data_IF_431437908208
#
_entry.id   IF_431437908208
#
_cell.length_a   1.000
_cell.length_b   1.000
_cell.length_c   1.000
_cell.angle_alpha   90.00
_cell.angle_beta   90.00
_cell.angle_gamma   90.00
#
_symmetry.space_group_name_H-M   'P 1'
#
loop_
_entity.id
_entity.type
_entity.pdbx_description
1 polymer ?
#
# COMPACT_ATOMS: atom_id res chain seq x y z
N UNK A 1 8.31 10.89 -2.86
CA UNK A 1 7.69 11.67 -1.93
C UNK A 1 8.50 11.08 -0.35
N UNK A 2 7.89 10.12 0.03
CA UNK A 2 7.82 9.40 1.23
C UNK A 2 9.20 8.74 1.39
N UNK A 3 9.85 9.39 2.70
CA UNK A 3 11.52 8.81 3.26
C UNK A 3 10.85 7.45 4.17
N UNK A 4 11.24 6.47 3.41
CA UNK A 4 11.08 4.91 4.11
C UNK A 4 11.90 4.55 5.24
N UNK A 5 13.49 5.19 5.24
CA UNK A 5 14.00 5.17 6.06
C UNK A 5 14.06 5.84 7.13
N UNK A 6 13.73 6.96 7.66
CA UNK A 6 12.91 7.60 8.53
C UNK A 6 11.99 6.65 9.22
N UNK A 7 10.88 6.08 8.20
CA UNK A 7 9.85 5.47 9.16
C UNK A 7 10.10 4.08 9.64
N UNK A 8 11.22 3.54 8.42
CA UNK A 8 12.05 2.27 9.93
C UNK A 8 12.67 2.80 11.06
N UNK A 9 13.70 3.62 11.20
CA UNK A 9 13.97 4.40 12.32
C UNK A 9 12.76 4.17 13.35
N UNK A 10 11.90 5.34 12.91
CA UNK A 10 11.03 5.81 14.30
C UNK A 10 10.09 4.36 14.59
N UNK A 11 9.68 3.40 13.67
CA UNK A 11 8.73 2.76 13.72
C UNK A 11 9.22 1.51 14.37
N UNK A 12 10.39 1.32 13.85
CA UNK A 12 11.04 -0.80 13.77
C UNK A 12 12.66 -0.83 14.50
N UNK A 13 13.15 0.80 13.96
CA UNK A 13 14.72 0.38 14.33
C UNK A 13 15.63 -0.71 13.46
N UNK A 14 16.31 -1.50 14.50
CA UNK A 14 17.12 -2.50 13.76
C UNK A 14 16.41 -3.61 12.55
N UNK A 15 15.33 -3.83 13.38
CA UNK A 15 14.35 -4.73 13.09
C UNK A 15 13.66 -4.83 11.36
N UNK A 16 13.54 -3.35 11.25
CA UNK A 16 13.26 -2.76 10.13
C UNK A 16 13.79 -2.93 8.86
N UNK A 17 12.89 -2.66 7.75
CA UNK A 17 14.03 -2.47 6.82
C UNK A 17 13.29 -1.75 5.59
N UNK A 18 13.56 -0.47 4.89
CA UNK A 18 12.29 -0.02 3.85
C UNK A 18 12.43 -1.17 2.75
N UNK A 19 11.15 -1.11 1.49
CA UNK A 19 10.94 -1.71 0.93
C UNK A 19 9.98 -1.19 -0.31
N UNK A 20 9.48 -1.67 -0.96
CA UNK A 20 9.52 -1.03 -2.37
C UNK A 20 8.40 -2.72 -2.61
N UNK A 21 8.74 -3.63 -2.15
CA UNK A 21 8.10 -5.06 -2.61
C UNK A 21 6.53 -5.71 -1.28
N UNK A 22 5.69 -6.24 -1.96
CA UNK A 22 4.90 -6.69 -0.97
C UNK A 22 5.18 -7.90 -0.44
N UNK A 23 6.07 -8.90 -1.30
CA UNK A 23 6.86 -9.83 -0.55
C UNK A 23 7.99 -9.06 -0.92
N UNK A 24 8.94 -9.05 0.39
CA UNK A 24 10.09 -8.55 0.71
C UNK A 24 11.61 -9.42 1.07
N UNK A 25 10.24 -10.77 1.37
CA UNK A 25 11.32 -11.87 1.70
C UNK A 25 10.32 -13.75 1.55
N UNK A 26 10.89 -14.54 1.73
CA UNK A 26 12.39 -14.63 1.23
C UNK A 26 12.66 -14.42 0.15
N UNK A 27 14.28 -14.37 -0.52
CA UNK A 27 14.64 -14.05 -1.77
C UNK A 27 14.60 -14.69 -2.85
N UNK A 28 14.24 -15.68 -2.99
CA UNK A 28 13.10 -16.80 -4.03
C UNK A 28 12.13 -16.30 -4.78
N UNK A 29 11.11 -15.11 -3.68
CA UNK A 29 9.74 -14.27 -4.06
C UNK A 29 10.19 -13.42 -4.03
N UNK A 30 11.45 -12.54 -3.44
CA UNK A 30 11.30 -11.28 -3.88
C UNK A 30 11.87 -10.27 -4.69
N UNK A 31 11.21 -9.49 -5.24
CA UNK A 31 11.38 -9.21 -6.31
C UNK A 31 12.58 -7.73 -6.40
N UNK A 32 13.50 -7.38 -6.87
CA UNK A 32 14.93 -6.72 -6.64
C UNK A 32 13.97 -4.89 -7.27
N UNK A 33 13.22 -4.69 -6.57
CA UNK A 33 12.61 -3.53 -6.92
C UNK A 33 13.21 -2.43 -5.30
N UNK A 34 14.23 -1.51 -5.78
CA UNK A 34 14.53 -0.42 -4.56
C UNK A 34 14.80 0.95 -4.82
N UNK A 35 14.20 1.62 -6.47
CA UNK A 35 13.88 2.87 -6.61
C UNK A 35 13.27 3.51 -5.85
N UNK A 36 12.27 3.22 -5.36
CA UNK A 36 11.22 4.05 -4.12
C UNK A 36 11.56 3.69 -2.33
N UNK A 37 12.92 3.39 -2.41
CA UNK A 37 13.68 3.46 -1.28
C UNK A 37 14.35 5.19 -0.97
N UNK A 38 14.53 5.97 -1.98
CA UNK A 38 15.22 7.12 -1.46
C UNK A 38 14.05 7.85 -2.08
N UNK A 39 14.06 8.69 -0.68
CA UNK A 39 12.83 9.86 -1.25
C UNK A 39 13.81 10.99 -2.34
N UNK A 40 12.58 10.83 -3.21
CA UNK A 40 12.99 11.69 -4.13
C UNK A 40 11.80 12.92 -4.25
N UNK A 41 11.83 14.08 -3.16
CA UNK A 41 10.90 14.97 -3.61
C UNK A 41 10.80 15.94 -4.89
N UNK A 42 12.13 16.35 -5.36
CA UNK A 42 12.06 16.94 -6.86
C UNK A 42 11.27 16.37 -7.88
N UNK A 43 12.00 14.77 -7.86
CA UNK A 43 11.21 13.93 -9.22
C UNK A 43 9.29 14.08 -8.60
N UNK A 44 8.78 13.67 -7.65
CA UNK A 44 7.25 13.67 -7.31
C UNK A 44 6.92 14.74 -7.76
N UNK A 45 7.57 16.08 -7.37
CA UNK A 45 6.54 17.81 -7.83
C UNK A 45 6.76 17.79 -9.52
N UNK A 46 8.22 17.52 -10.01
CA UNK A 46 7.98 17.46 -11.52
C UNK A 46 6.69 16.27 -12.14
N UNK A 47 6.77 15.17 -11.59
CA UNK A 47 5.63 13.88 -11.96
C UNK A 47 4.33 14.87 -11.81
N UNK A 48 4.29 15.08 -10.74
CA UNK A 48 2.49 16.25 -10.60
C UNK A 48 2.54 17.22 -11.66
N UNK A 49 3.55 18.38 -12.18
CA UNK A 49 3.67 18.79 -13.06
C UNK A 49 3.45 18.41 -14.14
N UNK A 50 3.60 17.67 -14.48
CA UNK A 50 3.90 17.04 -15.59
C UNK A 50 2.26 16.51 -15.69
N UNK A 51 2.14 15.60 -15.12
CA UNK A 51 0.59 15.59 -14.85
C UNK A 51 -0.52 16.68 -14.88
N UNK A 52 -0.30 17.86 -15.14
CA UNK A 52 -1.59 18.67 -14.58
C UNK A 52 -1.52 19.28 -13.39
N UNK A 53 -0.84 18.75 -12.32
CA UNK A 53 -1.51 19.60 -10.95
C UNK A 53 -0.60 20.83 -10.31
N UNK A 54 -1.23 21.62 -10.99
CA UNK A 54 -0.02 22.91 -10.44
C UNK A 54 -0.46 23.43 -9.28
N UNK A 55 0.53 23.76 -8.76
CA UNK A 55 0.37 24.44 -7.20
C UNK A 55 -0.49 25.98 -6.90
N UNK A 56 -1.46 26.21 -6.81
CA UNK A 56 -1.82 27.37 -6.63
C UNK A 56 -1.84 27.73 -5.43
N UNK A 57 -2.39 29.24 -4.56
CA UNK A 57 -1.87 30.38 -4.37
C UNK A 57 -1.72 29.99 -3.09
N UNK A 58 -2.61 28.61 -2.70
CA UNK A 58 -2.49 28.38 -0.98
C UNK A 58 -1.76 27.44 -0.71
N UNK A 59 -0.65 26.85 -2.21
CA UNK A 59 0.12 25.96 -1.96
C UNK A 59 -0.28 24.68 -2.07
N UNK A 60 -1.39 24.21 -2.30
CA UNK A 60 -2.47 23.39 -3.16
C UNK A 60 -2.55 22.91 -4.60
N UNK A 61 -1.69 21.64 -4.80
CA UNK A 61 -2.07 21.70 -6.28
C UNK A 61 -3.88 21.27 -6.50
N UNK A 62 -3.80 22.55 -7.97
CA UNK A 62 -4.84 21.98 -8.53
C UNK A 62 -5.24 21.61 -10.03
N UNK A 63 -6.07 20.81 -10.42
CA UNK A 63 -6.02 20.58 -11.91
C UNK A 63 -7.40 20.50 -12.51
N UNK A 64 -7.56 20.98 -13.42
CA UNK A 64 -9.57 21.05 -14.13
C UNK A 64 -10.60 21.54 -13.18
N UNK A 65 -9.45 22.46 -12.18
CA UNK A 65 -10.71 23.24 -10.60
C UNK A 65 -10.96 21.95 -9.26
N UNK A 66 -10.15 21.28 -9.70
CA UNK A 66 -10.50 20.32 -8.47
C UNK A 66 -9.00 19.94 -7.45
N UNK A 67 -9.11 20.77 -6.18
CA UNK A 67 -7.71 20.83 -5.27
C UNK A 67 -7.01 18.93 -4.87
N UNK A 68 -5.96 19.14 -4.99
CA UNK A 68 -5.32 17.95 -4.55
C UNK A 68 -5.65 17.37 -2.84
N UNK A 69 -6.86 16.92 -2.51
CA UNK A 69 -7.32 16.61 -0.95
C UNK A 69 -7.22 15.10 -0.73
N UNK A 70 -6.53 14.85 0.05
CA UNK A 70 -6.63 13.28 0.66
C UNK A 70 -6.75 13.35 1.76
N UNK A 71 -7.90 12.32 2.26
CA UNK A 71 -8.11 12.00 3.46
C UNK A 71 -7.65 10.43 3.42
N UNK A 72 -6.52 10.41 4.75
CA UNK A 72 -5.91 9.06 4.80
C UNK A 72 -6.03 8.42 6.19
N UNK A 73 -6.87 7.68 6.43
CA UNK A 73 -7.00 6.93 7.56
C UNK A 73 -6.31 5.37 7.52
N UNK A 74 -5.80 5.00 8.85
CA UNK A 74 -5.41 4.21 9.51
C UNK A 74 -6.15 3.84 10.81
N UNK A 75 -5.50 2.97 11.65
CA UNK A 75 -5.90 2.60 13.41
C UNK A 75 -5.03 3.76 14.26
N UNK A 76 -5.78 3.46 15.75
CA UNK A 76 -4.79 4.14 16.53
C UNK A 76 -3.70 3.48 17.01
N UNK A 77 -3.25 3.13 16.30
CA UNK A 77 -1.78 2.48 16.53
C UNK A 77 -0.29 3.41 16.27
N UNK A 78 -0.01 3.88 17.47
CA UNK A 78 0.87 4.93 17.23
C UNK A 78 1.77 5.15 16.36
N UNK A 79 2.26 3.78 15.94
CA UNK A 79 3.45 3.92 15.12
C UNK A 79 3.09 4.22 13.83
N UNK A 80 1.82 3.84 13.63
CA UNK A 80 0.99 4.05 12.23
C UNK A 80 0.40 5.92 12.29
N UNK A 81 0.24 5.90 13.29
CA UNK A 81 -0.38 7.73 13.97
C UNK A 81 1.02 8.51 13.48
N UNK A 82 2.11 7.87 13.85
CA UNK A 82 3.81 8.55 13.50
C UNK A 82 3.69 8.87 12.01
N UNK A 83 3.38 7.41 11.47
CA UNK A 83 3.66 7.31 9.89
C UNK A 83 3.20 8.60 9.42
N UNK A 84 1.65 8.23 9.30
CA UNK A 84 0.81 9.58 9.08
C UNK A 84 1.23 10.87 9.07
N UNK A 85 1.53 10.92 10.35
CA UNK A 85 2.22 12.52 10.65
C UNK A 85 3.22 13.17 9.68
N UNK A 86 4.10 12.04 9.08
CA UNK A 86 5.28 12.74 8.79
C UNK A 86 5.11 12.48 6.96
N UNK A 87 4.05 11.40 6.49
CA UNK A 87 3.64 11.35 5.31
C UNK A 87 3.08 12.68 4.98
N UNK A 88 2.33 12.87 6.07
CA UNK A 88 1.47 14.43 5.68
C UNK A 88 2.39 15.52 5.82
N UNK A 89 3.40 15.82 6.40
CA UNK A 89 4.42 17.10 6.50
C UNK A 89 4.62 16.54 4.87
N UNK A 90 5.61 15.22 4.29
CA UNK A 90 6.23 15.26 3.07
C UNK A 90 4.82 15.59 2.38
N UNK A 91 3.97 15.12 2.19
CA UNK A 91 2.54 15.56 1.48
C UNK A 91 2.15 16.75 0.55
N UNK A 92 2.57 17.73 1.97
CA UNK A 92 1.92 18.65 2.45
C UNK A 92 3.33 19.76 1.89
N UNK A 93 4.43 19.17 1.66
CA UNK A 93 5.31 19.81 1.07
C UNK A 93 5.40 19.69 -0.55
N UNK A 94 4.46 18.62 -1.23
CA UNK A 94 4.82 18.35 -2.68
C UNK A 94 3.23 19.09 -2.73
N UNK A 95 2.35 19.73 -2.30
CA UNK A 95 1.29 20.38 -2.75
C UNK A 95 -0.05 19.72 -2.46
N UNK A 96 -0.08 18.28 -1.71
CA UNK A 96 -1.30 17.65 -1.84
C UNK A 96 -1.97 18.57 0.27
N UNK A 97 -2.98 18.80 0.23
CA UNK A 97 -3.78 19.13 1.52
C UNK A 97 -4.44 17.63 2.20
N UNK A 98 -3.92 16.98 3.42
CA UNK A 98 -4.43 15.97 3.67
C UNK A 98 -5.37 15.83 5.08
N UNK A 99 -5.82 15.50 5.27
CA UNK A 99 -6.82 15.19 6.17
C UNK A 99 -6.09 13.81 6.86
N UNK A 100 -6.05 13.83 8.27
CA UNK A 100 -5.61 12.17 8.91
C UNK A 100 -6.66 11.89 9.54
N UNK A 101 -7.16 10.17 9.21
CA UNK A 101 -8.26 9.57 10.33
C UNK A 101 -7.59 8.72 11.15
N UNK A 102 -8.12 8.59 12.30
CA UNK A 102 -7.42 7.40 13.03
C UNK A 102 -8.73 6.64 13.33
N UNK A 103 -8.97 5.37 13.18
CA UNK A 103 -9.96 4.38 13.79
C UNK A 103 -9.81 3.33 15.13
N UNK A 104 -10.46 3.21 15.84
CA UNK A 104 -10.27 2.36 17.07
C UNK A 104 -10.01 0.77 16.44
N UNK A 105 -8.59 -0.02 16.46
CA UNK A 105 -8.36 -0.63 15.70
C UNK A 105 -9.06 -2.70 15.64
N UNK A 106 -10.46 -2.23 16.81
CA UNK A 106 -11.51 -3.10 16.99
C UNK A 106 -12.50 -2.78 15.62
N UNK A 107 -12.44 -1.44 15.32
CA UNK A 107 -13.41 -1.20 14.63
C UNK A 107 -13.15 -1.37 13.09
N UNK A 108 -11.75 -0.67 12.68
CA UNK A 108 -11.02 -0.74 11.40
C UNK A 108 -10.83 -2.11 11.28
N UNK A 109 -10.72 -3.30 11.89
CA UNK A 109 -10.25 -4.53 11.41
C UNK A 109 -11.34 -5.36 12.13
N UNK A 110 -12.55 -4.78 12.33
CA UNK A 110 -13.59 -5.54 12.85
C UNK A 110 -14.70 -6.49 11.73
N UNK A 111 -14.40 -5.87 10.61
CA UNK A 111 -15.27 -6.66 9.66
C UNK A 111 -17.08 -6.54 9.91
N UNK A 112 -16.91 -5.54 10.64
CA UNK A 112 -18.45 -5.29 10.74
C UNK A 112 -19.14 -4.58 9.84
N UNK A 113 -19.95 -5.30 8.77
CA UNK A 113 -20.72 -4.71 7.48
C UNK A 113 -21.71 -3.48 7.73
N UNK A 114 -22.26 -3.24 9.36
CA UNK A 114 -22.82 -2.02 9.13
C UNK A 114 -22.13 -0.70 10.00
N UNK A 115 -20.72 -0.64 10.70
CA UNK A 115 -19.86 0.07 10.57
C UNK A 115 -19.67 0.71 8.91
N UNK A 116 -19.31 2.03 8.63
CA UNK A 116 -18.74 2.68 8.05
C UNK A 116 -17.41 2.98 7.58
N UNK A 117 -16.76 2.51 9.07
CA UNK A 117 -15.24 2.77 9.56
C UNK A 117 -14.23 1.18 9.22
N UNK A 118 -14.53 0.30 8.71
CA UNK A 118 -13.95 -0.83 8.67
C UNK A 118 -13.37 -0.75 7.31
N UNK A 119 -11.82 -0.89 7.35
CA UNK A 119 -10.80 -1.04 6.56
C UNK A 119 -11.20 -1.61 5.01
N UNK A 120 -12.27 -2.54 5.35
CA UNK A 120 -12.91 -3.18 3.84
C UNK A 120 -14.10 -2.05 2.99
N UNK A 121 -14.29 -1.23 3.95
CA UNK A 121 -14.71 -0.15 2.97
C UNK A 121 -14.16 0.90 2.34
N UNK A 122 -13.01 1.19 2.83
CA UNK A 122 -12.46 1.80 2.51
C UNK A 122 -12.53 3.42 2.16
N UNK A 123 -13.68 4.04 3.17
CA UNK A 123 -14.03 5.40 2.69
C UNK A 123 -13.16 6.31 2.94
N UNK A 124 -11.78 6.67 2.15
CA UNK A 124 -11.25 7.25 2.30
C UNK A 124 -10.24 7.02 0.79
N UNK A 125 -9.38 8.65 0.71
CA UNK A 125 -8.40 7.84 -0.51
C UNK A 125 -7.21 7.38 -0.33
N UNK A 126 -6.60 7.58 1.12
CA UNK A 126 -5.08 6.35 1.00
C UNK A 126 -5.75 5.70 2.76
N UNK A 127 -5.35 4.45 2.88
CA UNK A 127 -5.45 3.88 4.04
C UNK A 127 -4.23 3.13 4.29
N UNK A 128 -3.65 3.57 5.86
CA UNK A 128 -2.50 2.36 5.61
C UNK A 128 -2.75 0.91 7.28
N UNK A 129 -2.36 0.04 6.63
CA UNK A 129 -2.58 -1.48 7.55
C UNK A 129 -0.78 -1.88 7.76
N UNK A 130 -0.81 -2.94 8.32
CA UNK A 130 0.00 -3.88 8.44
C UNK A 130 -0.47 -5.01 7.94
N UNK A 131 0.26 -6.00 7.05
CA UNK A 131 -0.36 -7.32 6.86
C UNK A 131 0.95 -8.39 6.54
N UNK A 132 0.67 -9.64 6.81
CA UNK A 132 1.71 -10.78 7.09
C UNK A 132 0.79 -11.81 6.17
N UNK A 133 2.29 -12.79 5.89
CA UNK A 133 1.62 -14.25 5.13
C UNK A 133 2.51 -15.20 5.92
N UNK A 134 1.97 -16.46 6.63
CA UNK A 134 2.43 -17.14 6.77
C UNK A 134 3.37 -18.12 6.04
N UNK A 135 4.29 -18.31 6.88
CA UNK A 135 5.11 -19.43 6.22
C UNK A 135 5.86 -18.49 5.34
N UNK A 136 6.49 -19.31 4.38
CA UNK A 136 7.48 -18.83 2.71
C UNK A 136 7.03 -18.66 2.05
N UNK A 137 5.81 -19.53 1.35
CA UNK A 137 5.11 -19.28 0.00
C UNK A 137 3.96 -18.20 0.40
N UNK A 138 4.68 -17.08 -0.47
CA UNK A 138 3.29 -16.00 -0.60
C UNK A 138 2.30 -16.50 -1.28
N UNK A 139 1.94 -17.81 -2.07
CA UNK A 139 0.39 -17.71 -2.79
C UNK A 139 -0.71 -17.02 -2.19
N UNK A 140 -1.09 -17.34 -0.87
CA UNK A 140 -1.96 -17.04 -0.48
C UNK A 140 -2.73 -15.73 0.13
N UNK A 141 -1.27 -15.08 -0.08
CA UNK A 141 -1.26 -13.57 0.22
C UNK A 141 -1.11 -12.52 -0.75
N UNK A 142 -0.88 -13.49 -2.34
CA UNK A 142 -0.71 -12.87 -3.28
C UNK A 142 -2.21 -13.20 -4.11
N UNK A 143 -2.65 -14.27 -3.90
CA UNK A 143 -3.93 -14.34 -4.16
C UNK A 143 -5.17 -13.89 -3.71
N UNK A 144 -4.61 -12.80 -2.82
CA UNK A 144 -5.92 -11.94 -1.89
C UNK A 144 -6.63 -10.60 -2.57
N UNK A 145 -5.97 -10.63 -3.81
CA UNK A 145 -5.97 -9.65 -4.63
C UNK A 145 -6.34 -9.71 -6.04
N UNK A 146 -6.82 -10.77 -6.18
CA UNK A 146 -7.69 -10.80 -7.24
C UNK A 146 -9.08 -10.48 -7.24
N UNK A 147 -9.45 -10.14 -8.45
CA UNK A 147 -10.93 -9.29 -8.78
C UNK A 147 -12.08 -9.96 -7.85
N UNK A 148 -12.15 -11.53 -7.71
CA UNK A 148 -13.21 -11.75 -6.34
C UNK A 148 -12.87 -11.53 -5.05
N UNK A 149 -12.16 -10.89 -4.78
CA UNK A 149 -11.82 -11.08 -3.28
C UNK A 149 -11.93 -9.08 -3.15
N UNK A 150 -12.52 -8.31 -3.93
CA UNK A 150 -12.81 -6.95 -3.80
C UNK A 150 -13.93 -7.05 -2.75
N UNK A 151 -13.90 -6.55 -1.67
CA UNK A 151 -14.90 -5.99 -1.00
C UNK A 151 -16.46 -5.47 -1.40
N UNK A 152 -17.79 -5.83 -1.48
CA UNK A 152 -18.42 -5.37 -1.83
C UNK A 152 -19.76 -5.64 -1.24
N UNK A 153 -21.05 -4.92 -1.40
CA UNK A 153 -22.00 -5.01 -0.45
C UNK A 153 -22.88 -6.18 -0.40
N UNK A 154 -22.56 -6.80 -1.40
CA UNK A 154 -22.97 -8.53 -1.84
C UNK A 154 -22.46 -9.52 -1.01
N UNK A 155 -21.19 -8.69 -0.70
CA UNK A 155 -20.31 -10.42 0.09
C UNK A 155 -20.73 -9.45 1.35
N UNK A 156 -20.85 -8.86 2.08
CA UNK A 156 -21.14 -8.05 3.00
C UNK A 156 -19.66 -7.34 3.40
N UNK A 157 -19.40 -6.94 2.85
CA UNK A 157 -18.49 -6.39 2.60
C UNK A 157 -17.14 -7.15 2.93
N UNK A 158 -17.02 -8.50 2.94
CA UNK A 158 -16.15 -9.28 3.52
C UNK A 158 -15.05 -9.34 1.82
N UNK A 159 -13.81 -9.87 1.91
CA UNK A 159 -12.87 -9.65 1.27
C UNK A 159 -11.39 -9.38 1.63
N UNK A 160 -10.37 -9.32 1.08
CA UNK A 160 -9.26 -9.12 1.12
C UNK A 160 -8.43 -8.26 0.31
N UNK A 161 -9.18 -7.91 -1.15
CA UNK A 161 -8.63 -7.10 -1.97
C UNK A 161 -8.73 -5.56 -1.80
N UNK A 162 -8.35 -5.37 -0.46
CA UNK A 162 -8.99 -3.49 -0.16
C UNK A 162 -8.63 -2.44 -1.25
N UNK A 163 -7.36 -2.74 -2.01
CA UNK A 163 -7.30 -1.59 -3.05
C UNK A 163 -8.08 -1.50 -4.34
N UNK A 164 -9.10 -2.52 -4.09
CA UNK A 164 -9.90 -2.97 -5.69
C UNK A 164 -9.06 -2.87 -6.85
N UNK A 165 -7.90 -3.15 -6.82
CA UNK A 165 -7.08 -3.64 -7.85
C UNK A 165 -7.87 -4.94 -8.42
N UNK A 166 -8.17 -4.98 -10.04
CA UNK A 166 -8.94 -6.06 -10.41
C UNK A 166 -8.31 -6.32 -12.02
N UNK A 167 -7.49 -7.11 -12.47
CA UNK A 167 -6.90 -8.02 -13.52
C UNK A 167 -7.21 -9.06 -14.16
N UNK A 168 -7.54 -9.36 -14.74
CA UNK A 168 -7.68 -10.86 -15.85
C UNK A 168 -6.50 -11.26 -15.77
N UNK A 169 -5.31 -10.60 -16.31
CA UNK A 169 -3.90 -11.14 -16.32
C UNK A 169 -3.70 -11.56 -14.79
N UNK A 170 -3.47 -10.41 -13.47
CA UNK A 170 -3.41 -10.64 -12.20
C UNK A 170 -4.02 -12.10 -12.04
N UNK A 171 -5.34 -12.48 -12.25
CA UNK A 171 -6.08 -13.80 -11.74
C UNK A 171 -5.40 -14.72 -12.61
N UNK A 172 -4.94 -14.95 -13.91
CA UNK A 172 -4.41 -15.79 -14.41
C UNK A 172 -3.19 -16.37 -13.68
N UNK A 173 -2.63 -15.33 -13.60
CA UNK A 173 -0.99 -15.33 -12.73
C UNK A 173 -1.18 -16.47 -11.57
N UNK A 174 -2.36 -15.54 -10.59
CA UNK A 174 -2.41 -16.49 -9.54
C UNK A 174 -2.54 -18.21 -9.71
N UNK A 175 -4.04 -17.83 -10.71
CA UNK A 175 -4.26 -19.56 -11.00
C UNK A 175 -2.97 -20.12 -11.58
N UNK A 176 -1.93 -19.65 -12.48
CA UNK A 176 -0.56 -20.69 -12.71
C UNK A 176 -0.38 -20.92 -11.51
N UNK A 177 0.19 -19.69 -10.41
CA UNK A 177 1.11 -19.74 -9.53
C UNK A 177 0.33 -21.26 -8.64
N UNK A 178 -1.05 -21.35 -8.46
CA UNK A 178 -1.41 -22.58 -7.39
C UNK A 178 -1.00 -23.84 -8.00
N UNK A 179 -0.56 -23.96 -9.10
CA UNK A 179 -0.22 -25.33 -9.92
C UNK A 179 1.16 -25.48 -9.98
N UNK A 180 1.93 -24.30 -10.42
CA UNK A 180 3.37 -24.07 -10.13
C UNK A 180 4.02 -24.53 -9.29
N UNK A 181 5.18 -25.77 -9.86
CA UNK A 181 5.98 -26.69 -9.14
C UNK A 181 6.93 -26.01 -9.08
N UNK A 182 8.02 -26.37 -8.18
CA UNK A 182 9.32 -25.86 -8.21
C UNK A 182 9.70 -24.39 -7.65
N UNK A 183 10.69 -24.10 -6.89
CA UNK A 183 10.76 -22.77 -6.28
C UNK A 183 11.47 -21.92 -7.21
N UNK A 184 11.87 -22.02 -8.23
CA UNK A 184 12.48 -21.10 -9.09
C UNK A 184 11.06 -20.08 -10.63
N UNK A 185 9.80 -21.69 -10.95
CA UNK A 185 8.89 -21.13 -11.53
C UNK A 185 7.92 -20.15 -10.69
N UNK A 186 7.85 -20.78 -9.39
CA UNK A 186 6.73 -20.17 -8.19
C UNK A 186 7.50 -18.71 -7.90
N UNK A 187 8.88 -18.77 -8.09
CA UNK A 187 9.26 -17.27 -7.62
C UNK A 187 8.91 -16.34 -8.38
N UNK A 188 9.49 -16.80 -9.71
CA UNK A 188 9.46 -15.82 -11.18
C UNK A 188 7.82 -15.20 -11.21
N UNK A 189 6.92 -16.15 -11.14
CA UNK A 189 5.40 -15.82 -10.86
C UNK A 189 4.95 -14.76 -9.93
N UNK A 190 5.58 -15.15 -8.85
CA UNK A 190 5.48 -14.00 -7.22
C UNK A 190 5.82 -13.26 -7.59
N UNK A 191 7.04 -12.76 -8.40
CA UNK A 191 7.86 -11.24 -8.39
C UNK A 191 6.81 -10.44 -9.30
N UNK A 192 6.62 -11.27 -10.31
CA UNK A 192 5.45 -10.49 -11.47
C UNK A 192 4.36 -10.31 -10.81
N UNK A 193 3.45 -11.26 -9.88
CA UNK A 193 2.70 -10.54 -9.37
C UNK A 193 2.82 -9.61 -8.18
N UNK A 194 3.71 -8.89 -7.78
CA UNK A 194 4.34 -8.29 -6.51
C UNK A 194 4.51 -6.93 -7.49
N UNK A 195 4.98 -6.90 -8.37
CA UNK A 195 5.07 -5.88 -9.19
C UNK A 195 4.02 -5.29 -10.14
N UNK A 196 3.22 -5.58 -10.74
CA UNK A 196 1.71 -5.25 -11.40
C UNK A 196 1.17 -4.61 -9.99
N UNK A 197 1.03 -5.12 -8.84
CA UNK A 197 0.24 -4.34 -7.96
C UNK A 197 1.12 -2.78 -7.41
N UNK A 198 3.00 -2.86 -7.13
CA UNK A 198 3.91 -2.08 -6.81
C UNK A 198 4.13 -1.32 -7.09
N UNK A 199 4.96 -1.42 -8.53
CA UNK A 199 5.63 -0.80 -9.56
C UNK A 199 4.71 -0.23 -10.97
N UNK A 200 3.99 -1.52 -11.36
CA UNK A 200 3.17 -1.09 -12.80
C UNK A 200 2.07 -0.35 -12.53
N UNK A 201 1.12 -0.82 -11.22
CA UNK A 201 -0.23 0.23 -10.97
C UNK A 201 -0.22 0.71 -9.77
N UNK A 202 0.73 0.92 -8.68
CA UNK A 202 0.76 1.82 -7.56
C UNK A 202 -0.41 1.37 -6.91
N UNK A 203 -1.25 0.29 -7.19
CA UNK A 203 -2.45 -0.12 -6.15
C UNK A 203 -2.20 -0.44 -4.91
N UNK A 204 -0.55 -0.71 -4.23
CA UNK A 204 -0.30 -1.28 -2.96
C UNK A 204 0.91 -0.43 -2.71
N UNK A 205 1.09 0.42 -2.03
CA UNK A 205 2.76 1.33 -1.77
C UNK A 205 3.47 0.91 -0.32
N UNK A 206 4.11 -0.23 -0.84
CA UNK A 206 4.79 -0.75 0.63
C UNK A 206 5.83 0.40 1.10
N UNK A 207 5.61 0.24 2.50
CA UNK A 207 7.05 1.03 2.86
C UNK A 207 7.48 0.62 3.86
N UNK A 208 7.40 -0.21 4.89
CA UNK A 208 8.37 -0.63 5.62
C UNK A 208 8.15 -2.32 5.41
N UNK A 209 9.18 -3.27 5.46
CA UNK A 209 8.78 -4.93 6.09
C UNK A 209 9.55 -4.55 7.65
N UNK A 210 8.92 -5.03 8.60
CA UNK A 210 8.74 -5.10 10.11
C UNK A 210 9.83 -6.04 10.46
N UNK A 211 10.24 -6.45 9.65
CA UNK A 211 11.24 -8.00 10.38
C UNK A 211 10.76 -8.96 10.68
N UNK A 212 11.49 -9.87 11.09
CA UNK A 212 10.69 -11.10 12.19
C UNK A 212 11.42 -10.37 13.74
N UNK A 213 10.53 -10.25 14.27
CA UNK A 213 11.24 -10.30 15.92
C UNK A 213 11.36 -12.18 16.12
N UNK A 214 12.22 -12.27 16.23
CA UNK A 214 13.06 -13.44 16.38
C UNK A 214 12.80 -13.86 18.00
#
# INVERSE_FOLDING_TARGET
AIDRSVLVEIGYGPAGRPTCNLVPAPAAFASNNTECIKQDMAGAKALLDQAGWKVGADGVRTKDGVKMEMLFQTSTNAVRQNFQALIKQWWTELGVKVELRNISGSVFFGGDPSSPDTFQKFYADVEMYANNFDGTDPEAYLAENVCDKIPRPETQWQGNNMSRFCSADYDKLVKELSTAAGVDKRGAIAKKLNDMLTKDSYAIVPLVDRGRLS
#
